data_IF_159601143757
#
_entry.id   IF_159601143757
#
_cell.length_a   1.000
_cell.length_b   1.000
_cell.length_c   1.000
_cell.angle_alpha   90.00
_cell.angle_beta   90.00
_cell.angle_gamma   90.00
#
_symmetry.space_group_name_H-M   'P 1'
#
loop_
_entity.id
_entity.type
_entity.pdbx_description
1 polymer ?
#
# COMPACT_ATOMS: atom_id res chain seq x y z
N UNK A 1 6.73 44.52 -21.89
CA UNK A 1 7.74 43.97 -21.58
C UNK A 1 6.98 43.20 -20.29
N UNK A 2 6.28 43.05 -19.14
CA UNK A 2 5.40 42.36 -18.16
C UNK A 2 4.99 40.82 -19.44
N UNK A 3 4.40 41.24 -20.46
CA UNK A 3 3.82 40.35 -21.38
C UNK A 3 4.61 38.71 -21.53
N UNK A 4 6.13 39.62 -22.06
CA UNK A 4 7.49 38.63 -22.19
C UNK A 4 7.66 37.91 -21.38
N UNK A 5 7.61 38.61 -20.07
CA UNK A 5 8.13 38.14 -18.59
C UNK A 5 6.92 36.54 -17.97
N UNK A 6 6.25 37.16 -18.22
CA UNK A 6 4.67 35.98 -18.34
C UNK A 6 4.88 34.94 -19.49
N UNK A 7 5.01 35.45 -20.76
CA UNK A 7 5.47 34.09 -21.31
C UNK A 7 6.93 33.67 -20.70
N UNK A 8 7.63 33.99 -20.69
CA UNK A 8 9.00 33.35 -20.36
C UNK A 8 9.09 32.47 -19.01
N UNK A 9 8.28 33.23 -17.83
CA UNK A 9 7.58 32.29 -16.27
C UNK A 9 7.21 31.40 -17.09
N UNK A 10 5.91 31.01 -17.57
CA UNK A 10 5.02 30.20 -18.01
C UNK A 10 6.21 29.00 -18.97
N UNK A 11 6.49 29.08 -19.92
CA UNK A 11 8.04 28.30 -20.71
C UNK A 11 8.16 27.92 -19.95
N UNK A 12 9.56 28.62 -18.63
CA UNK A 12 10.41 27.68 -17.82
C UNK A 12 9.70 27.01 -16.91
N UNK A 13 8.16 27.47 -16.58
CA UNK A 13 7.84 26.56 -15.71
C UNK A 13 7.02 25.43 -16.32
N UNK A 14 6.52 25.35 -17.46
CA UNK A 14 6.31 24.19 -18.52
C UNK A 14 7.34 23.28 -18.78
N UNK A 15 8.66 23.66 -18.81
CA UNK A 15 9.82 22.99 -19.31
C UNK A 15 10.01 21.71 -17.95
N UNK A 16 9.59 21.99 -16.58
CA UNK A 16 10.67 21.31 -15.68
C UNK A 16 8.98 20.43 -15.12
N UNK A 17 7.91 20.61 -15.64
CA UNK A 17 6.70 19.64 -15.07
C UNK A 17 6.86 18.12 -15.20
N UNK A 18 7.73 18.11 -16.98
CA UNK A 18 8.20 15.83 -16.66
C UNK A 18 8.96 15.52 -15.68
N UNK A 19 9.81 16.30 -15.17
CA UNK A 19 11.06 16.09 -14.50
C UNK A 19 10.03 15.84 -12.93
N UNK A 20 9.54 16.58 -12.82
CA UNK A 20 8.70 16.74 -11.25
C UNK A 20 7.90 15.93 -11.43
N UNK A 21 7.18 15.70 -12.82
CA UNK A 21 6.53 14.11 -12.54
C UNK A 21 7.22 12.63 -12.08
N UNK A 22 7.96 12.79 -13.08
CA UNK A 22 8.89 11.77 -12.86
C UNK A 22 9.70 11.37 -11.72
N UNK A 23 10.15 12.31 -10.67
CA UNK A 23 10.05 12.68 -9.52
C UNK A 23 9.65 11.71 -8.53
N UNK A 24 8.12 12.51 -8.84
CA UNK A 24 6.94 12.20 -7.93
C UNK A 24 6.82 10.64 -8.30
N UNK A 25 7.29 10.41 -9.30
CA UNK A 25 6.81 8.88 -9.73
C UNK A 25 8.14 7.87 -8.76
N UNK A 26 9.22 8.56 -8.74
CA UNK A 26 9.83 7.39 -8.36
C UNK A 26 10.09 7.69 -6.82
N UNK A 27 9.72 8.66 -6.20
CA UNK A 27 9.43 8.86 -4.56
C UNK A 27 8.59 7.77 -4.09
N UNK A 28 7.60 7.60 -5.03
CA UNK A 28 5.97 7.02 -4.93
C UNK A 28 6.54 5.65 -4.68
N UNK A 29 6.91 5.22 -5.81
CA UNK A 29 7.39 3.93 -6.35
C UNK A 29 8.48 3.07 -4.83
N UNK A 30 9.02 3.84 -4.39
CA UNK A 30 10.28 4.00 -3.93
C UNK A 30 9.34 3.21 -2.39
N UNK A 31 8.64 4.29 -1.88
CA UNK A 31 7.76 4.27 -0.88
C UNK A 31 6.68 3.64 -0.55
N UNK A 32 6.11 2.71 -1.79
CA UNK A 32 5.50 1.42 -2.07
C UNK A 32 5.72 0.34 -1.55
N UNK A 33 7.34 0.20 -2.37
CA UNK A 33 7.98 -1.16 -2.41
C UNK A 33 8.39 -1.21 -0.77
N UNK A 34 9.02 0.19 -0.12
CA UNK A 34 9.20 0.12 1.42
C UNK A 34 8.48 -0.08 2.14
N UNK A 35 7.11 0.10 2.11
CA UNK A 35 5.78 -0.09 2.82
C UNK A 35 5.32 -1.37 2.84
N UNK A 36 5.16 -1.75 1.59
CA UNK A 36 4.67 -2.98 1.28
C UNK A 36 5.55 -4.06 1.73
N UNK A 37 7.00 -4.07 2.00
CA UNK A 37 8.34 -5.23 2.25
C UNK A 37 8.10 -5.04 3.72
N UNK A 38 8.15 -3.56 4.46
CA UNK A 38 8.37 -3.45 5.68
C UNK A 38 6.40 -4.24 6.71
N UNK A 39 5.66 -4.24 5.70
CA UNK A 39 4.28 -5.02 6.07
C UNK A 39 4.49 -6.36 5.95
N UNK A 40 4.79 -6.56 4.97
CA UNK A 40 4.70 -7.88 4.33
C UNK A 40 5.54 -8.88 5.52
N UNK A 41 6.70 -8.29 5.90
CA UNK A 41 7.49 -9.03 6.94
C UNK A 41 6.87 -8.71 8.72
N UNK A 42 6.16 -7.54 8.48
CA UNK A 42 5.44 -7.63 10.04
C UNK A 42 4.59 -8.59 9.93
N UNK A 43 3.50 -8.77 8.80
CA UNK A 43 2.68 -9.96 9.27
C UNK A 43 2.82 -11.15 9.09
N UNK A 44 3.65 -11.78 8.20
CA UNK A 44 4.55 -13.32 8.60
C UNK A 44 5.42 -13.35 9.45
N UNK A 45 6.13 -12.25 10.24
CA UNK A 45 6.69 -12.42 11.55
C UNK A 45 5.60 -12.75 12.58
N UNK A 46 4.98 -11.27 12.53
CA UNK A 46 3.63 -11.75 13.23
C UNK A 46 2.72 -13.24 13.60
N UNK A 47 2.46 -13.94 12.00
CA UNK A 47 1.86 -15.26 12.28
C UNK A 47 2.90 -16.12 12.92
N UNK A 48 4.16 -16.11 12.60
CA UNK A 48 5.00 -16.99 13.26
C UNK A 48 5.48 -17.04 14.75
N UNK A 49 5.28 -15.74 15.30
CA UNK A 49 4.72 -15.53 16.59
C UNK A 49 3.63 -16.14 17.11
N UNK A 50 2.55 -16.15 17.05
CA UNK A 50 1.48 -16.61 17.08
C UNK A 50 1.16 -18.04 16.74
N UNK A 51 1.67 -18.86 15.66
CA UNK A 51 1.66 -19.92 15.67
C UNK A 51 2.78 -20.72 16.37
N UNK A 52 3.94 -20.13 16.98
CA UNK A 52 4.82 -20.51 17.85
C UNK A 52 4.35 -20.56 19.13
N UNK A 53 3.42 -19.56 19.66
CA UNK A 53 2.45 -19.98 20.77
C UNK A 53 1.77 -21.01 20.72
N UNK A 54 1.07 -21.89 19.48
CA UNK A 54 0.42 -22.72 19.73
C UNK A 54 0.88 -24.21 19.44
N UNK A 55 2.25 -24.42 19.20
CA UNK A 55 3.66 -25.07 18.79
C UNK A 55 3.43 -25.35 17.26
N UNK A 56 2.88 -24.87 16.86
CA UNK A 56 2.94 -24.61 15.24
C UNK A 56 4.73 -23.98 14.49
N UNK A 57 5.45 -24.98 14.25
CA UNK A 57 6.90 -24.37 13.39
C UNK A 57 6.63 -23.93 11.76
N UNK A 58 7.16 -22.70 11.34
CA UNK A 58 7.08 -22.36 10.24
C UNK A 58 8.89 -21.83 10.06
N UNK A 59 8.78 -21.36 8.63
CA UNK A 59 9.99 -20.52 8.64
C UNK A 59 9.63 -19.38 7.59
N UNK A 60 10.18 -18.41 7.82
CA UNK A 60 10.21 -17.09 7.06
C UNK A 60 10.98 -17.46 6.05
N UNK A 61 10.06 -17.30 4.57
CA UNK A 61 11.22 -17.13 3.48
C UNK A 61 10.59 -15.78 2.49
N UNK A 62 11.06 -15.58 1.29
CA UNK A 62 11.01 -13.85 0.95
C UNK A 62 9.47 -14.27 0.01
N UNK A 63 9.02 -15.45 -0.09
CA UNK A 63 7.40 -15.72 -0.81
C UNK A 63 6.65 -16.12 0.65
N UNK A 64 6.69 -15.70 1.47
CA UNK A 64 6.06 -16.26 2.50
C UNK A 64 6.24 -17.13 3.48
N UNK A 65 5.15 -17.98 4.44
CA UNK A 65 5.95 -19.07 5.54
C UNK A 65 5.26 -19.75 4.88
N UNK A 66 6.64 -21.11 5.42
CA UNK A 66 6.55 -22.27 5.12
C UNK A 66 6.55 -22.71 6.37
N UNK A 67 4.85 -23.63 6.32
CA UNK A 67 5.08 -24.86 7.52
C UNK A 67 5.40 -26.30 7.78
N UNK A 68 6.62 -25.82 8.42
CA UNK A 68 7.21 -27.73 9.00
C UNK A 68 6.17 -28.75 9.52
N UNK A 69 5.57 -28.07 10.27
CA UNK A 69 4.46 -28.90 11.34
C UNK A 69 3.54 -29.90 10.30
N UNK A 70 3.54 -30.83 10.41
CA UNK A 70 2.83 -31.79 9.54
C UNK A 70 0.99 -31.04 9.84
N UNK A 71 0.16 -31.41 8.91
CA UNK A 71 -1.05 -31.19 8.93
C UNK A 71 -2.08 -32.15 9.89
N UNK A 72 -1.21 -33.21 10.61
CA UNK A 72 -1.87 -34.09 11.00
C UNK A 72 -1.61 -33.34 12.93
N UNK A 73 -0.84 -32.65 13.22
CA UNK A 73 -0.34 -32.33 14.17
C UNK A 73 -1.66 -31.71 14.80
N UNK A 74 -1.24 -31.57 16.67
CA UNK A 74 -2.84 -31.13 17.66
C UNK A 74 -2.43 -29.77 17.68
N UNK A 75 -1.19 -29.12 17.18
CA UNK A 75 -1.01 -27.72 16.50
C UNK A 75 -2.07 -27.00 15.65
N UNK A 76 -2.65 -27.65 14.61
CA UNK A 76 -3.88 -27.09 14.02
C UNK A 76 -5.28 -27.28 14.24
N UNK A 77 -5.70 -27.34 15.57
CA UNK A 77 -7.23 -26.96 16.28
C UNK A 77 -7.57 -26.06 15.71
N UNK A 78 -8.81 -25.76 15.63
CA UNK A 78 -9.98 -24.57 15.27
C UNK A 78 -9.24 -23.42 16.16
N UNK A 79 -8.88 -23.31 17.38
CA UNK A 79 -8.83 -22.04 18.01
C UNK A 79 -7.08 -21.16 16.93
N UNK A 80 -6.53 -22.09 17.20
CA UNK A 80 -5.06 -22.14 16.69
C UNK A 80 -5.33 -21.59 15.38
N UNK A 81 -5.95 -22.27 14.38
CA UNK A 81 -6.20 -21.75 12.99
C UNK A 81 -6.70 -20.83 13.23
N UNK A 82 -7.89 -20.10 13.34
CA UNK A 82 -8.75 -18.86 13.53
C UNK A 82 -7.41 -17.77 14.01
N UNK A 83 -6.96 -17.97 14.94
CA UNK A 83 -6.14 -16.65 15.27
C UNK A 83 -4.68 -16.70 14.53
N UNK A 84 -3.85 -17.80 14.29
CA UNK A 84 -3.00 -17.95 13.31
C UNK A 84 -3.14 -17.02 12.36
N UNK A 85 -4.29 -17.52 11.34
CA UNK A 85 -4.17 -17.09 10.24
C UNK A 85 -5.13 -15.39 9.91
N UNK A 86 -5.60 -15.55 11.35
CA UNK A 86 -6.98 -14.10 11.28
C UNK A 86 -5.92 -12.97 11.98
N UNK A 87 -5.31 -12.68 12.90
CA UNK A 87 -4.40 -12.22 13.36
C UNK A 87 -3.84 -11.01 12.30
N UNK A 88 -2.55 -11.81 11.51
CA UNK A 88 -2.31 -10.47 10.76
C UNK A 88 -2.83 -9.41 9.78
N UNK A 89 -4.11 -10.08 9.15
CA UNK A 89 -5.14 -9.28 8.56
C UNK A 89 -5.93 -8.57 9.52
N UNK A 90 -6.06 -8.88 11.03
CA UNK A 90 -6.65 -8.02 11.73
C UNK A 90 -5.95 -6.80 12.29
N UNK A 91 -4.36 -6.99 12.60
CA UNK A 91 -3.30 -6.04 13.36
C UNK A 91 -3.13 -5.15 11.95
N UNK A 92 -3.31 -5.83 10.59
CA UNK A 92 -3.18 -4.68 9.56
C UNK A 92 -4.54 -3.66 9.51
N UNK A 93 -5.24 -4.00 9.76
CA UNK A 93 -6.56 -3.21 9.59
C UNK A 93 -6.74 -2.46 10.83
N UNK A 94 -6.34 -2.74 12.00
CA UNK A 94 -6.37 -1.74 13.63
C UNK A 94 -4.83 -0.91 13.04
N UNK A 95 -3.80 -1.19 12.41
CA UNK A 95 -2.38 -0.17 11.71
C UNK A 95 -3.22 0.33 10.83
N UNK A 96 -3.88 0.27 9.60
CA UNK A 96 -4.42 1.33 8.34
C UNK A 96 -5.17 2.45 9.49
N UNK A 97 -6.45 1.52 10.32
CA UNK A 97 -7.07 2.95 11.07
C UNK A 97 -5.62 4.03 12.15
N UNK A 98 -4.56 3.06 12.29
CA UNK A 98 -3.67 4.23 12.81
C UNK A 98 -3.02 5.54 12.57
N UNK A 99 -2.79 4.52 10.71
CA UNK A 99 -1.91 5.91 9.92
C UNK A 99 -2.95 6.67 9.42
N UNK A 100 -4.14 5.92 9.33
CA UNK A 100 -5.32 7.57 8.78
C UNK A 100 -5.03 8.46 10.09
N UNK A 101 -5.47 8.10 11.56
CA UNK A 101 -5.06 9.15 12.31
C UNK A 101 -3.91 9.83 12.80
N UNK A 102 -2.51 9.13 12.47
CA UNK A 102 -1.20 9.67 12.29
C UNK A 102 -1.32 10.76 11.10
N UNK A 103 -1.49 10.39 9.84
CA UNK A 103 -1.95 11.45 9.05
C UNK A 103 -2.61 12.51 9.46
N UNK A 104 -3.87 12.36 9.84
CA UNK A 104 -4.77 13.74 9.86
C UNK A 104 -3.38 14.40 10.91
N UNK A 105 -2.66 14.19 11.56
CA UNK A 105 -1.80 15.09 12.64
C UNK A 105 -0.91 15.48 11.71
N UNK A 106 -0.38 15.21 10.71
CA UNK A 106 0.98 15.54 10.36
C UNK A 106 0.63 16.29 9.02
N UNK A 107 0.19 17.92 10.29
CA UNK A 107 0.34 19.30 8.87
C UNK A 107 1.27 19.93 8.54
N UNK A 108 2.43 19.90 9.41
CA UNK A 108 3.79 20.61 9.25
C UNK A 108 5.15 19.61 9.21
N UNK A 109 4.77 18.39 8.82
CA UNK A 109 5.78 17.00 8.45
C UNK A 109 6.03 16.89 7.19
N UNK A 110 7.39 16.60 6.30
CA UNK A 110 8.21 16.33 4.82
C UNK A 110 6.84 15.43 4.44
N UNK A 111 6.86 15.69 3.21
CA UNK A 111 6.03 15.18 2.67
C UNK A 111 5.89 13.41 1.80
N UNK A 112 7.19 13.25 2.13
CA UNK A 112 7.98 11.88 1.92
C UNK A 112 7.17 10.98 3.02
N UNK A 113 7.01 11.53 4.57
CA UNK A 113 6.97 10.77 5.08
C UNK A 113 5.39 10.85 5.31
N UNK A 114 4.35 12.14 5.05
CA UNK A 114 2.74 11.73 4.95
C UNK A 114 2.84 10.68 3.81
N UNK A 115 3.45 10.91 2.86
CA UNK A 115 3.30 9.53 1.68
C UNK A 115 3.27 8.53 1.80
N UNK A 116 4.09 8.24 2.72
CA UNK A 116 4.43 6.58 3.23
C UNK A 116 3.97 6.38 4.22
N UNK A 117 2.92 7.34 5.21
CA UNK A 117 1.53 7.12 5.94
C UNK A 117 0.77 6.84 4.85
N UNK A 118 0.46 7.40 4.38
CA UNK A 118 -1.08 7.02 3.42
C UNK A 118 -0.43 5.53 2.09
N UNK A 119 0.47 5.20 1.84
CA UNK A 119 1.09 4.08 1.68
C UNK A 119 1.18 3.14 2.26
N UNK A 120 1.29 2.80 3.75
CA UNK A 120 1.42 1.76 5.06
C UNK A 120 -0.30 1.64 5.24
N UNK A 121 -1.20 3.13 5.21
CA UNK A 121 -2.93 3.14 5.15
C UNK A 121 -3.36 2.23 4.00
N UNK A 122 -2.89 2.62 2.70
CA UNK A 122 -3.74 1.56 1.83
C UNK A 122 -2.90 0.46 1.49
N UNK A 123 -1.45 -0.12 1.58
CA UNK A 123 -1.19 -1.34 2.33
C UNK A 123 -2.03 -1.98 3.19
N UNK A 124 -2.54 -1.49 4.40
CA UNK A 124 -3.25 -2.23 5.38
C UNK A 124 -4.41 -2.80 5.17
N UNK A 125 -4.99 -1.88 4.36
CA UNK A 125 -6.39 -1.99 4.05
C UNK A 125 -6.46 -2.93 3.05
N UNK A 126 -5.39 -3.14 2.20
CA UNK A 126 -5.04 -4.29 1.04
C UNK A 126 -4.77 -5.82 2.16
N UNK A 127 -4.00 -5.44 3.16
CA UNK A 127 -3.62 -6.90 3.67
C UNK A 127 -4.90 -7.48 4.51
N UNK A 128 -5.94 -6.37 4.64
CA UNK A 128 -7.62 -6.99 5.34
C UNK A 128 -8.02 -7.78 4.31
N UNK A 129 -8.81 -6.71 3.00
CA UNK A 129 -10.06 -6.26 2.74
C UNK A 129 -9.35 -7.60 1.25
N UNK A 130 -8.47 -7.18 0.96
CA UNK A 130 -7.29 -7.81 -0.69
C UNK A 130 -7.19 -9.61 -0.27
N UNK A 131 -6.69 -9.71 1.29
CA UNK A 131 -6.33 -10.80 1.95
C UNK A 131 -7.24 -11.88 1.83
N UNK A 132 -8.76 -11.40 2.58
CA UNK A 132 -9.51 -11.86 2.51
C UNK A 132 -10.44 -12.45 1.24
N UNK A 133 -10.68 -12.00 0.26
CA UNK A 133 -10.89 -11.84 -1.39
C UNK A 133 -10.24 -12.70 -2.28
N UNK A 134 -8.54 -12.27 -1.78
CA UNK A 134 -7.61 -13.99 -2.26
C UNK A 134 -7.70 -14.72 -1.74
N UNK A 135 -8.07 -15.15 -0.21
CA UNK A 135 -7.92 -16.28 0.33
C UNK A 135 -9.05 -16.97 -0.29
N UNK A 136 -10.19 -16.29 -0.08
CA UNK A 136 -11.63 -16.94 -0.35
C UNK A 136 -11.70 -17.49 -2.00
N UNK A 137 -10.64 -16.86 -2.85
CA UNK A 137 -10.56 -17.25 -4.05
C UNK A 137 -9.02 -18.37 -4.35
N UNK A 138 -8.79 -18.29 -3.68
CA UNK A 138 -7.31 -19.09 -3.70
C UNK A 138 -7.56 -20.25 -2.68
N UNK A 139 -8.34 -20.66 -1.62
CA UNK A 139 -8.54 -21.06 -0.08
C UNK A 139 -7.54 -21.47 0.07
N UNK A 140 -6.60 -19.93 0.22
CA UNK A 140 -5.90 -20.17 1.65
C UNK A 140 -5.45 -19.01 2.53
N UNK A 141 -4.56 -19.04 3.30
CA UNK A 141 -4.40 -17.37 4.04
C UNK A 141 -5.58 -17.49 4.87
N UNK A 142 -6.23 -16.01 4.94
CA UNK A 142 -7.04 -15.87 6.00
C UNK A 142 -8.70 -16.20 5.61
N UNK A 143 -8.73 -17.29 4.16
CA UNK A 143 -9.73 -17.92 4.50
C UNK A 143 -9.56 -19.08 5.34
N UNK A 144 -8.47 -19.62 5.24
CA UNK A 144 -8.65 -20.73 6.70
C UNK A 144 -9.27 -20.21 8.15
N UNK A 145 -9.43 -19.49 8.47
CA UNK A 145 -10.27 -18.80 9.47
C UNK A 145 -11.78 -18.87 9.12
N UNK A 146 -12.03 -18.89 8.13
CA UNK A 146 -13.42 -18.55 8.08
C UNK A 146 -13.81 -20.01 7.99
N UNK A 147 -13.45 -21.03 7.45
CA UNK A 147 -13.52 -22.35 6.56
C UNK A 147 -13.48 -23.10 8.50
N UNK A 148 -12.57 -22.80 9.41
CA UNK A 148 -12.80 -23.35 10.38
C UNK A 148 -13.56 -22.52 11.75
N UNK A 149 -14.34 -21.86 11.51
CA UNK A 149 -15.37 -21.05 12.11
C UNK A 149 -16.69 -21.93 11.26
N UNK A 150 -16.56 -22.96 10.24
CA UNK A 150 -17.55 -23.12 9.47
C UNK A 150 -18.30 -22.53 8.72
N UNK A 151 -18.03 -21.39 8.48
CA UNK A 151 -18.91 -20.44 7.14
C UNK A 151 -19.44 -21.14 6.50
N UNK A 152 -20.51 -21.14 5.72
CA UNK A 152 -20.96 -21.56 4.61
C UNK A 152 -20.59 -20.80 3.43
N UNK A 153 -20.30 -21.83 2.45
CA UNK A 153 -19.42 -21.16 1.23
C UNK A 153 -20.43 -20.12 0.35
N UNK A 154 -21.86 -20.08 0.74
CA UNK A 154 -22.20 -18.69 0.15
C UNK A 154 -22.43 -17.67 0.93
N UNK A 155 -21.75 -17.58 2.71
CA UNK A 155 -21.30 -16.67 3.86
C UNK A 155 -19.85 -16.21 3.05
N UNK A 156 -19.68 -16.99 2.77
CA UNK A 156 -17.83 -16.81 2.43
C UNK A 156 -17.73 -15.24 0.97
N UNK A 157 -18.76 -15.60 -0.02
CA UNK A 157 -18.79 -15.26 -1.12
C UNK A 157 -19.61 -13.71 -0.44
N UNK A 158 -20.63 -13.81 0.56
CA UNK A 158 -20.71 -12.40 0.69
C UNK A 158 -19.78 -12.22 1.57
N UNK A 159 -19.49 -12.19 2.33
CA UNK A 159 -18.37 -12.04 2.84
C UNK A 159 -17.08 -11.40 1.79
N UNK A 160 -16.81 -12.03 0.84
CA UNK A 160 -15.56 -11.33 -0.32
C UNK A 160 -16.22 -10.23 -0.88
N UNK A 161 -17.53 -10.39 -1.27
CA UNK A 161 -18.28 -9.28 -2.02
C UNK A 161 -18.48 -7.90 -1.04
N UNK A 162 -19.14 -8.11 0.75
CA UNK A 162 -18.58 -7.06 1.29
C UNK A 162 -17.32 -6.30 1.40
N UNK A 163 -16.21 -6.98 1.51
CA UNK A 163 -14.66 -6.97 1.15
C UNK A 163 -14.31 -5.57 -0.24
N UNK A 164 -14.95 -6.49 -0.95
CA UNK A 164 -14.61 -5.77 -2.73
C UNK A 164 -15.34 -4.04 -2.59
N UNK A 165 -16.43 -4.50 -2.02
CA UNK A 165 -17.45 -3.21 -1.93
C UNK A 165 -17.04 -1.94 -0.81
N UNK A 166 -16.50 -2.88 0.39
CA UNK A 166 -15.56 -1.88 1.39
C UNK A 166 -14.09 -1.25 0.55
N UNK A 167 -13.84 -2.10 -0.22
CA UNK A 167 -12.10 -1.42 -0.78
C UNK A 167 -13.13 -0.31 -1.95
N UNK A 168 -13.61 -0.62 -2.53
CA UNK A 168 -14.65 0.23 -3.43
C UNK A 168 -14.91 1.92 -2.94
N UNK A 169 -15.31 1.27 -1.13
CA UNK A 169 -16.41 2.84 -0.64
C UNK A 169 -14.87 3.61 -0.28
N UNK A 170 -13.86 3.18 0.45
CA UNK A 170 -12.56 3.45 0.47
C UNK A 170 -11.95 4.23 -0.26
N UNK A 171 -11.93 3.84 -1.78
CA UNK A 171 -11.10 4.48 -2.90
C UNK A 171 -11.64 6.04 -2.53
N UNK A 172 -12.10 6.88 -2.58
CA UNK A 172 -12.38 8.16 -2.78
C UNK A 172 -11.59 8.94 -1.57
N UNK A 173 -11.94 8.39 0.19
CA UNK A 173 -10.76 8.88 1.11
C UNK A 173 -9.20 8.37 0.58
N UNK A 174 -9.29 7.30 -0.34
CA UNK A 174 -7.48 7.08 -0.15
C UNK A 174 -7.41 8.24 -1.21
N UNK A 175 -7.48 8.53 -2.24
CA UNK A 175 -6.97 9.82 -3.32
C UNK A 175 -6.80 10.42 -2.65
N UNK A 176 -8.23 11.49 -1.92
CA UNK A 176 -7.90 12.85 -1.06
C UNK A 176 -6.55 12.55 -0.55
N UNK A 177 -6.26 11.87 0.30
CA UNK A 177 -4.62 11.53 1.09
C UNK A 177 -3.58 11.66 0.07
N UNK A 178 -3.73 10.66 -0.47
CA UNK A 178 -2.86 11.15 -1.37
C UNK A 178 -2.42 12.27 -2.24
N UNK A 179 -3.80 12.67 -2.76
CA UNK A 179 -3.27 14.15 -3.16
C UNK A 179 -3.26 15.13 -2.01
N UNK A 180 -3.44 14.98 -0.87
CA UNK A 180 -3.05 16.08 0.48
C UNK A 180 -1.66 15.97 0.75
N UNK A 181 -1.34 14.73 0.61
CA UNK A 181 -0.21 13.95 0.75
C UNK A 181 1.19 15.19 -0.26
N UNK A 182 0.58 15.47 -1.51
CA UNK A 182 1.59 15.77 -2.09
C UNK A 182 1.72 17.41 -2.51
N UNK A 183 2.56 17.94 -2.30
CA UNK A 183 3.04 19.58 -2.82
C UNK A 183 2.14 20.00 -3.91
N UNK A 184 2.37 19.05 -5.35
CA UNK A 184 1.82 19.13 -6.48
C UNK A 184 0.52 19.10 -6.75
N UNK A 185 -0.53 18.62 -5.75
CA UNK A 185 -1.74 18.55 -5.51
C UNK A 185 -3.01 19.87 -5.60
N UNK A 186 -2.12 20.86 -5.37
CA UNK A 186 -2.40 22.66 -5.41
C UNK A 186 -3.44 22.63 -6.28
N UNK A 187 -3.21 21.68 -7.28
CA UNK A 187 -4.32 22.39 -8.76
C UNK A 187 -5.28 22.21 -8.70
N UNK A 188 -6.69 23.31 -8.93
CA UNK A 188 -7.68 22.72 -8.75
C UNK A 188 -8.25 22.72 -10.16
N UNK A 189 -7.67 21.87 -11.51
CA UNK A 189 -7.60 21.65 -12.17
C UNK A 189 -8.19 19.95 -12.39
N UNK A 190 -9.16 19.36 -12.51
CA UNK A 190 -9.67 17.50 -12.27
C UNK A 190 -8.65 17.12 -13.54
N UNK A 191 -7.75 17.46 -14.57
CA UNK A 191 -6.76 16.89 -15.37
C UNK A 191 -5.73 16.80 -15.07
N UNK A 192 -5.22 17.85 -13.66
CA UNK A 192 -3.85 17.95 -13.56
C UNK A 192 -4.04 16.84 -12.21
N UNK A 193 -5.64 16.72 -11.30
CA UNK A 193 -5.29 15.62 -10.39
C UNK A 193 -4.90 14.14 -10.97
N UNK A 194 -6.13 13.97 -12.34
CA UNK A 194 -5.70 13.17 -12.72
C UNK A 194 -4.17 12.01 -13.36
N UNK A 195 -3.48 13.53 -14.02
CA UNK A 195 -2.38 12.88 -14.24
C UNK A 195 -1.78 12.63 -12.98
N UNK A 196 -1.98 13.39 -11.76
CA UNK A 196 -1.24 13.10 -10.53
C UNK A 196 -1.49 11.92 -9.70
N UNK A 197 -2.47 11.66 -10.33
CA UNK A 197 -3.14 10.24 -9.26
C UNK A 197 -2.59 8.83 -10.04
N UNK A 198 -2.40 8.74 -11.41
CA UNK A 198 -1.86 8.17 -12.81
C UNK A 198 -0.32 8.38 -11.55
N UNK A 199 0.40 8.71 -11.59
CA UNK A 199 1.90 9.15 -11.46
C UNK A 199 2.23 8.66 -10.10
N UNK A 200 1.65 9.69 -9.06
CA UNK A 200 1.77 9.14 -8.00
C UNK A 200 1.43 7.48 -7.44
N UNK A 201 -0.32 7.05 -8.08
CA UNK A 201 -0.64 6.41 -7.29
C UNK A 201 -0.58 4.62 -8.20
N UNK A 202 -1.70 4.88 -9.40
CA UNK A 202 -1.51 3.72 -10.18
C UNK A 202 -0.27 3.24 -10.63
N UNK A 203 0.71 4.22 -11.60
CA UNK A 203 2.11 3.72 -11.75
C UNK A 203 2.97 3.23 -10.94
N UNK A 204 2.82 3.89 -9.61
CA UNK A 204 3.97 3.57 -8.42
C UNK A 204 3.16 1.95 -8.30
N UNK A 205 1.68 1.53 -7.59
CA UNK A 205 1.21 0.87 -7.26
C UNK A 205 1.55 -0.79 -8.84
N UNK A 206 1.06 -0.12 -9.62
CA UNK A 206 1.53 -1.36 -10.88
C UNK A 206 3.03 -1.73 -11.55
N UNK A 207 3.85 -0.73 -11.41
CA UNK A 207 5.36 -1.46 -11.05
C UNK A 207 5.51 -1.95 -10.06
N UNK A 208 5.50 -1.36 -8.74
CA UNK A 208 6.03 -1.93 -7.64
C UNK A 208 5.30 -3.37 -7.17
N UNK A 209 3.88 -3.83 -7.69
CA UNK A 209 3.41 -4.79 -7.36
C UNK A 209 4.14 -5.87 -9.19
N UNK A 210 4.08 -5.64 -9.83
CA UNK A 210 5.05 -6.53 -11.42
C UNK A 210 6.36 -7.00 -10.58
N UNK A 211 6.63 -5.53 -9.71
CA UNK A 211 8.53 -5.35 -9.56
C UNK A 211 8.31 -6.78 -8.33
N UNK A 212 7.61 -6.95 -7.35
CA UNK A 212 7.36 -7.88 -6.48
C UNK A 212 7.42 -8.94 -6.97
N UNK A 213 5.97 -9.49 -7.75
CA UNK A 213 6.04 -10.28 -8.46
C UNK A 213 6.93 -11.37 -8.87
N UNK A 214 7.61 -10.17 -9.71
CA UNK A 214 8.93 -10.69 -10.66
C UNK A 214 10.48 -11.32 -9.56
N UNK A 215 10.16 -10.65 -8.13
CA UNK A 215 11.51 -11.13 -7.39
C UNK A 215 10.71 -12.76 -6.97
N UNK A 216 9.15 -12.99 -6.78
CA UNK A 216 8.60 -13.91 -5.89
C UNK A 216 8.57 -15.43 -7.50
N UNK A 217 8.59 -14.96 -8.81
CA UNK A 217 8.85 -15.80 -9.61
C UNK A 217 8.96 -17.09 -9.54
N UNK A 218 9.20 -17.38 -8.80
CA UNK A 218 9.73 -19.33 -8.74
C UNK A 218 8.91 -19.77 -7.69
N UNK A 219 8.30 -18.89 -7.16
CA UNK A 219 7.53 -19.81 -5.66
C UNK A 219 6.21 -18.92 -5.29
N UNK A 220 5.20 -17.90 -6.97
CA UNK A 220 4.49 -16.89 -6.72
C UNK A 220 2.96 -18.23 -6.17
N UNK A 221 2.41 -17.29 -5.30
CA UNK A 221 1.23 -18.61 -5.43
C UNK A 221 -0.32 -17.02 -5.86
N UNK A 222 -1.30 -18.09 -6.26
CA UNK A 222 -1.92 -17.46 -6.48
C UNK A 222 -3.02 -16.45 -5.89
N UNK A 223 -2.86 -16.56 -4.59
CA UNK A 223 -3.15 -15.55 -3.44
C UNK A 223 -2.33 -14.53 -3.42
N UNK A 224 -1.17 -14.69 -3.85
CA UNK A 224 -0.73 -12.68 -4.02
C UNK A 224 -0.86 -12.21 -5.40
N UNK A 225 -1.17 -12.78 -6.36
CA UNK A 225 -1.46 -12.45 -7.75
C UNK A 225 -2.77 -11.46 -7.06
N UNK A 226 -3.64 -12.26 -6.29
CA UNK A 226 -5.31 -11.65 -6.30
C UNK A 226 -4.85 -10.11 -5.33
N UNK A 227 -4.11 -10.82 -4.40
CA UNK A 227 -3.68 -9.78 -3.25
C UNK A 227 -3.40 -8.37 -3.77
N UNK A 228 -2.28 -8.79 -4.76
CA UNK A 228 -1.37 -7.61 -5.19
C UNK A 228 -2.49 -6.68 -6.38
N UNK A 229 -4.02 -7.59 -6.61
CA UNK A 229 -4.43 -6.99 -7.91
C UNK A 229 -5.54 -6.64 -7.12
N UNK A 230 -6.02 -6.28 -5.77
CA UNK A 230 -6.94 -6.04 -4.91
C UNK A 230 -6.77 -4.58 -4.89
N UNK A 231 -5.54 -3.68 -5.50
CA UNK A 231 -5.18 -2.28 -5.14
C UNK A 231 -6.56 -2.09 -6.64
N UNK A 232 -6.22 -2.34 -7.34
CA UNK A 232 -7.29 -2.02 -8.25
C UNK A 232 -8.29 -1.79 -7.49
N UNK A 233 -9.64 -2.42 -6.96
CA UNK A 233 -10.33 -1.88 -6.28
C UNK A 233 -11.09 -0.81 -5.56
N UNK A 234 -9.77 0.05 -4.92
CA UNK A 234 -9.35 1.07 -4.40
C UNK A 234 -8.76 2.35 -6.05
N UNK A 235 -8.47 1.65 -6.65
CA UNK A 235 -8.91 2.80 -7.95
C UNK A 235 -9.91 2.99 -9.08
N UNK A 236 -10.41 2.10 -9.23
CA UNK A 236 -11.32 1.78 -9.92
C UNK A 236 -12.66 3.34 -9.94
N UNK A 237 -12.90 3.25 -8.91
CA UNK A 237 -13.88 4.47 -8.55
C UNK A 237 -13.69 6.30 -8.88
N UNK A 238 -12.39 6.30 -8.86
CA UNK A 238 -11.77 7.67 -9.19
C UNK A 238 -11.89 7.60 -11.07
N UNK A 239 -11.48 6.82 -11.46
CA UNK A 239 -11.39 6.82 -12.99
C UNK A 239 -12.89 6.69 -13.61
N UNK A 240 -13.78 5.72 -13.16
CA UNK A 240 -14.83 5.89 -13.97
C UNK A 240 -16.19 6.48 -13.41
N UNK A 241 -16.35 6.99 -11.68
CA UNK A 241 -17.31 7.43 -10.98
C UNK A 241 -17.46 9.20 -11.05
N UNK A 242 -15.48 9.51 -10.64
CA UNK A 242 -15.58 10.72 -10.17
C UNK A 242 -15.21 11.78 -11.13
N UNK A 243 -16.26 12.79 -11.75
CA UNK A 243 -15.65 13.66 -13.45
C UNK A 243 -15.19 14.67 -12.76
N UNK A 244 -15.76 15.71 -11.07
CA UNK A 244 -15.57 16.53 -10.66
C UNK A 244 -13.94 16.65 -10.37
N UNK A 245 -13.26 17.61 -9.68
CA UNK A 245 -12.32 17.92 -9.14
C UNK A 245 -12.22 17.41 -7.39
N UNK A 246 -11.57 16.43 -7.04
CA UNK A 246 -11.80 16.02 -5.66
C UNK A 246 -11.13 17.75 -4.67
N UNK A 247 -12.51 18.19 -3.73
CA UNK A 247 -11.60 19.12 -2.91
C UNK A 247 -11.34 18.80 -1.55
N UNK A 248 -10.62 18.93 -1.70
CA UNK A 248 -9.10 18.67 -0.74
C UNK A 248 -9.38 19.80 0.55
N UNK A 249 -9.93 19.15 1.97
CA UNK A 249 -10.25 20.52 2.71
C UNK A 249 -8.61 21.20 2.89
N UNK A 250 -8.85 22.28 3.76
CA UNK A 250 -7.22 23.14 3.78
C UNK A 250 -6.69 22.67 5.06
N UNK A 251 -7.59 22.33 5.80
CA UNK A 251 -7.01 21.84 7.10
C UNK A 251 -6.01 20.31 6.80
N UNK A 252 -5.87 19.68 5.79
CA UNK A 252 -5.38 18.39 5.28
C UNK A 252 -4.45 18.97 4.33
N UNK A 253 -3.95 19.66 3.25
CA UNK A 253 -2.91 20.77 2.93
C UNK A 253 -1.66 20.88 3.89
N UNK A 254 -0.74 20.19 3.18
CA UNK A 254 0.57 20.46 3.23
C UNK A 254 0.80 22.49 3.44
N UNK A 255 0.56 22.25 5.18
CA UNK A 255 0.98 23.74 5.26
C UNK A 255 2.49 24.34 4.79
N UNK A 256 2.95 25.49 3.97
CA UNK A 256 3.59 25.44 3.33
C UNK A 256 5.06 25.53 4.29
N UNK A 257 5.95 24.83 4.35
CA UNK A 257 7.42 24.49 5.27
C UNK A 257 8.21 25.89 4.76
N UNK A 258 8.58 26.65 5.72
CA UNK A 258 9.47 27.51 5.15
C UNK A 258 10.84 27.01 5.30
N UNK A 259 11.28 27.37 3.93
CA UNK A 259 12.19 26.63 3.04
C UNK A 259 13.83 27.01 3.67
N UNK A 260 14.34 25.79 4.69
CA UNK A 260 15.75 26.00 4.78
C UNK A 260 15.83 25.39 3.77
N UNK A 261 16.90 26.09 3.17
CA UNK A 261 17.70 25.89 1.89
C UNK A 261 18.39 24.56 2.18
N UNK A 262 18.07 23.59 2.04
CA UNK A 262 19.07 22.20 2.04
C UNK A 262 19.50 20.87 1.03
N UNK A 263 20.45 21.19 0.08
CA UNK A 263 21.02 19.76 0.06
C UNK A 263 21.01 18.39 0.62
N UNK A 264 20.81 18.38 2.09
CA UNK A 264 20.54 17.15 2.80
C UNK A 264 19.03 16.42 2.41
N UNK A 265 17.98 17.33 1.95
CA UNK A 265 16.48 16.62 1.40
C UNK A 265 16.75 15.74 0.09
N UNK A 266 17.75 16.31 -0.85
CA UNK A 266 17.91 14.91 -1.63
C UNK A 266 18.90 14.24 -1.20
N UNK A 267 20.01 14.21 -0.85
CA UNK A 267 20.13 13.04 -0.15
C UNK A 267 19.68 11.95 0.70
N UNK A 268 18.80 12.27 1.78
CA UNK A 268 17.59 11.50 2.06
C UNK A 268 16.89 10.87 1.03
N UNK A 269 16.43 11.25 0.18
CA UNK A 269 15.50 10.54 -1.21
C UNK A 269 16.49 9.69 -1.42
N UNK A 270 17.72 9.67 -2.32
CA UNK A 270 18.49 8.87 -2.64
C UNK A 270 19.16 7.36 -1.78
N UNK A 271 19.27 7.73 0.23
CA UNK A 271 19.08 6.82 1.24
C UNK A 271 18.28 5.99 1.22
N UNK A 272 16.84 6.84 0.82
CA UNK A 272 15.67 5.99 0.79
C UNK A 272 15.65 4.66 0.08
N UNK A 273 15.50 5.64 -1.27
CA UNK A 273 15.98 4.57 -2.61
C UNK A 273 16.80 3.21 -2.52
N UNK A 274 18.35 3.82 -1.93
CA UNK A 274 19.21 3.01 -1.96
C UNK A 274 18.81 1.57 -0.64
N UNK A 275 18.10 2.02 0.17
CA UNK A 275 18.20 1.04 1.35
C UNK A 275 16.51 0.53 0.68
N UNK A 276 15.64 0.68 0.19
CA UNK A 276 15.02 0.13 -0.40
C UNK A 276 15.81 -1.27 -1.50
N UNK A 277 16.47 -0.93 -1.99
CA UNK A 277 17.03 -2.04 -3.40
C UNK A 277 18.08 -2.37 -2.26
N UNK A 278 18.74 -2.62 -1.61
CA UNK A 278 19.33 -3.18 -0.30
C UNK A 278 18.62 -4.00 0.54
N UNK A 279 17.23 -3.74 1.00
CA UNK A 279 16.58 -4.79 1.58
C UNK A 279 16.13 -5.80 0.82
N UNK A 280 15.60 -5.49 -0.34
CA UNK A 280 15.45 -6.43 -1.24
C UNK A 280 16.42 -7.13 -2.11
N UNK A 281 17.54 -6.72 -2.62
CA UNK A 281 18.98 -7.80 -2.73
C UNK A 281 19.41 -8.77 -1.68
N UNK A 282 19.01 -8.14 -0.07
CA UNK A 282 19.55 -8.64 0.77
C UNK A 282 18.41 -10.00 0.97
N UNK A 283 17.07 -9.62 0.37
CA UNK A 283 15.65 -10.48 0.46
C UNK A 283 16.09 -11.51 -0.14
N UNK A 284 16.76 -11.15 -1.26
CA UNK A 284 16.76 -12.83 -2.51
C UNK A 284 18.04 -13.49 -2.17
N UNK A 285 19.06 -12.94 -1.71
CA UNK A 285 20.77 -13.67 -1.37
C UNK A 285 20.63 -14.85 -0.47
N UNK A 286 19.67 -14.38 0.62
CA UNK A 286 19.64 -15.25 2.27
C UNK A 286 18.43 -16.35 1.99
N UNK A 287 18.03 -16.14 1.08
CA UNK A 287 16.81 -17.37 1.51
C UNK A 287 16.54 -17.76 -0.36
#
# INVERSE_FOLDING_TARGET
MEREISKKKKLNAASHEPMRFFITFIESFSIFILTYLLLFYCTNYLTLVIAKFYGAEGELHYYGIKWITSGNSLAWNKGSVITIFSSAPFVCLILAGLMYQIFLRLNRVHYLFRLSVVWMFLHGFVYFFGAYIAGVISRTGFWYASAFINISFVFEIIMAIACAAGSIMLSKPVIRLFLASAYLSQSRKSEMQKKFVLIQIVFPWFLGSLFVILIKLSRIELHEIILLSSYSLFLIFFFFFDKKPILIPDWMLVKKYIKKKTHRIYLIRYILFFIAVIVLVFFRLRF
#
